data_IF_786771268462
#
_entry.id   IF_786771268462
#
_cell.length_a   1.000
_cell.length_b   1.000
_cell.length_c   1.000
_cell.angle_alpha   90.00
_cell.angle_beta   90.00
_cell.angle_gamma   90.00
#
_symmetry.space_group_name_H-M   'P 1'
#
loop_
_entity.id
_entity.type
_entity.pdbx_description
1 polymer ?
#
# COMPACT_ATOMS: atom_id res chain seq x y z
N UNK A 1 -19.80 16.68 -5.85
CA UNK A 1 -18.50 17.58 -5.62
C UNK A 1 -17.66 18.21 -6.26
N UNK A 2 -17.97 19.50 -6.02
CA UNK A 2 -17.31 20.47 -7.53
C UNK A 2 -15.73 20.55 -7.15
N UNK A 3 -15.17 20.15 -8.22
CA UNK A 3 -13.58 19.99 -8.66
C UNK A 3 -13.56 21.49 -8.55
N UNK A 4 -12.34 21.70 -7.80
CA UNK A 4 -11.54 22.90 -8.40
C UNK A 4 -10.31 23.17 -8.99
N UNK A 5 -10.67 24.08 -9.58
CA UNK A 5 -9.46 24.51 -10.99
C UNK A 5 -8.50 25.10 -10.47
N UNK A 6 -8.13 25.84 -9.75
CA UNK A 6 -7.73 26.82 -9.65
C UNK A 6 -7.06 26.72 -7.45
N UNK A 7 -5.34 27.27 -7.65
CA UNK A 7 -5.02 26.79 -6.41
C UNK A 7 -5.45 27.87 -5.33
N UNK A 8 -5.48 27.76 -4.37
CA UNK A 8 -5.96 28.35 -2.76
C UNK A 8 -5.01 28.58 -1.19
N UNK A 9 -5.17 29.63 -0.60
CA UNK A 9 -4.43 29.57 0.46
C UNK A 9 -4.80 28.47 1.11
N UNK A 10 -3.97 28.30 2.20
CA UNK A 10 -4.96 27.83 3.50
C UNK A 10 -5.94 27.98 4.42
N UNK A 11 -6.09 29.49 3.94
CA UNK A 11 -7.95 30.07 4.70
C UNK A 11 -8.69 29.76 3.36
N UNK A 12 -8.39 29.49 2.18
CA UNK A 12 -9.18 29.14 0.93
C UNK A 12 -9.82 27.48 1.36
N UNK A 13 -8.64 26.52 1.75
CA UNK A 13 -8.87 25.09 2.49
C UNK A 13 -10.01 25.23 3.43
N UNK A 14 -9.66 25.84 4.75
CA UNK A 14 -10.75 25.68 5.65
C UNK A 14 -11.76 26.37 5.39
N UNK A 15 -12.18 26.66 4.46
CA UNK A 15 -13.54 27.60 3.71
C UNK A 15 -14.40 26.28 2.83
N UNK A 16 -13.53 25.49 2.07
CA UNK A 16 -13.64 24.33 1.74
C UNK A 16 -14.25 23.39 2.16
N UNK A 17 -13.57 22.88 3.44
CA UNK A 17 -13.83 22.27 4.56
C UNK A 17 -15.19 22.35 5.15
N UNK A 18 -15.43 23.66 5.37
CA UNK A 18 -16.60 24.09 5.91
C UNK A 18 -17.77 24.21 5.07
N UNK A 19 -17.12 24.49 3.59
CA UNK A 19 -18.98 24.49 2.63
C UNK A 19 -19.13 23.20 2.09
N UNK A 20 -18.25 22.35 2.51
CA UNK A 20 -18.47 20.80 2.65
C UNK A 20 -18.71 19.84 3.86
N UNK A 21 -19.30 20.98 4.94
CA UNK A 21 -19.91 20.46 6.17
C UNK A 21 -19.02 20.22 7.04
N UNK A 22 -17.79 20.44 7.13
CA UNK A 22 -15.98 19.82 8.04
C UNK A 22 -16.06 20.89 8.61
N UNK A 23 -15.55 20.79 9.95
CA UNK A 23 -15.00 21.82 10.83
C UNK A 23 -13.40 21.27 11.31
N UNK A 24 -12.78 22.34 10.02
CA UNK A 24 -10.87 22.32 10.65
C UNK A 24 -10.15 23.03 11.29
N UNK A 25 -9.12 23.07 11.03
CA UNK A 25 -8.39 24.05 11.50
C UNK A 25 -7.08 24.13 11.22
N UNK A 26 -6.26 25.27 10.72
CA UNK A 26 -4.95 25.27 10.04
C UNK A 26 -4.31 24.51 10.51
N UNK A 27 -3.60 24.39 11.87
CA UNK A 27 -3.55 23.21 12.51
C UNK A 27 -3.29 22.07 11.76
N UNK A 28 -4.49 21.50 11.82
CA UNK A 28 -4.53 20.00 11.42
C UNK A 28 -3.98 20.20 9.87
N UNK A 29 -4.37 20.91 9.16
CA UNK A 29 -3.57 20.94 7.76
C UNK A 29 -1.99 20.99 7.55
N UNK A 30 -1.95 21.81 8.37
CA UNK A 30 -0.36 21.30 8.43
C UNK A 30 0.19 20.10 9.03
N UNK A 31 -0.28 19.59 10.17
CA UNK A 31 -0.56 18.03 10.50
C UNK A 31 -0.46 16.92 9.34
N UNK A 32 -1.35 16.97 8.73
CA UNK A 32 -1.84 16.70 7.06
C UNK A 32 -0.96 17.15 6.22
N UNK A 33 -0.01 17.86 6.03
CA UNK A 33 1.24 18.16 5.27
C UNK A 33 2.11 17.13 5.77
N UNK A 34 2.51 16.94 7.32
CA UNK A 34 3.61 16.10 7.89
C UNK A 34 3.57 14.79 7.79
N UNK A 35 2.20 14.45 7.49
CA UNK A 35 1.90 13.26 7.50
C UNK A 35 1.87 12.47 6.56
N UNK A 36 2.25 13.32 4.94
CA UNK A 36 1.79 13.55 3.77
C UNK A 36 0.62 13.19 2.84
N UNK A 37 -0.71 13.41 3.59
CA UNK A 37 -1.90 13.90 3.62
C UNK A 37 -2.16 14.38 2.49
N UNK A 38 -1.55 16.00 2.67
CA UNK A 38 -1.29 17.02 1.65
C UNK A 38 -0.10 17.01 1.57
N UNK A 39 0.51 17.47 0.49
CA UNK A 39 1.50 18.58 0.12
C UNK A 39 2.02 19.91 0.21
N UNK A 40 2.96 20.15 0.86
CA UNK A 40 3.55 21.61 0.71
C UNK A 40 3.31 22.68 -0.20
N UNK A 41 2.94 23.61 0.73
CA UNK A 41 1.83 24.61 -0.54
C UNK A 41 3.01 25.29 -1.06
N UNK A 42 3.08 25.65 -2.62
CA UNK A 42 3.90 26.54 -2.97
C UNK A 42 4.16 27.98 -2.22
N UNK A 43 5.64 28.34 -1.98
CA UNK A 43 5.98 29.77 -1.39
C UNK A 43 5.56 30.83 -2.28
N UNK A 44 5.61 31.95 -2.26
CA UNK A 44 5.31 33.01 -3.16
C UNK A 44 6.02 33.94 -2.84
N UNK A 45 7.66 34.32 -3.29
CA UNK A 45 7.74 35.52 -3.26
C UNK A 45 7.34 36.87 -3.25
N UNK A 46 7.45 38.01 -1.95
CA UNK A 46 6.57 39.18 -2.60
C UNK A 46 7.71 39.79 -3.21
N UNK A 47 8.60 39.59 -3.82
CA UNK A 47 9.62 40.42 -4.03
C UNK A 47 10.78 41.05 -3.17
N UNK A 48 11.78 41.88 -3.37
CA UNK A 48 12.90 41.91 -2.72
C UNK A 48 12.65 42.88 -1.14
N UNK A 49 13.08 42.33 0.03
CA UNK A 49 12.34 43.07 0.82
C UNK A 49 11.38 43.17 1.62
N UNK A 50 10.72 42.44 1.07
CA UNK A 50 8.91 42.55 1.60
C UNK A 50 8.51 41.27 2.15
N UNK A 51 8.80 40.32 2.21
CA UNK A 51 8.82 39.49 2.87
C UNK A 51 7.81 38.15 2.08
N UNK A 52 6.91 37.27 2.31
CA UNK A 52 6.25 36.10 1.79
C UNK A 52 4.72 36.77 1.47
N UNK A 53 4.38 36.66 0.32
CA UNK A 53 3.12 36.28 0.49
C UNK A 53 2.55 35.00 1.20
N UNK A 54 1.48 34.73 1.02
CA UNK A 54 0.36 33.40 1.77
C UNK A 54 0.94 32.37 0.55
N UNK A 55 1.14 31.11 0.99
CA UNK A 55 1.76 30.06 0.13
C UNK A 55 0.19 29.38 -0.69
N UNK A 56 0.44 28.98 -1.24
CA UNK A 56 -0.84 28.14 -2.37
C UNK A 56 -0.77 26.99 -2.61
N UNK A 57 -1.88 26.10 -1.97
CA UNK A 57 -2.21 24.77 -2.39
C UNK A 57 -2.60 24.81 -4.27
N UNK A 58 -1.97 23.75 -4.61
CA UNK A 58 -2.74 23.54 -6.16
C UNK A 58 -4.29 23.30 -5.76
N UNK A 59 -4.84 23.05 -6.83
CA UNK A 59 -6.08 22.63 -7.35
C UNK A 59 -6.16 21.22 -6.98
N UNK A 60 -5.25 19.92 -7.23
CA UNK A 60 -5.35 18.65 -6.58
C UNK A 60 -5.51 18.89 -5.27
N UNK A 61 -4.54 19.45 -4.17
CA UNK A 61 -4.72 19.50 -3.37
C UNK A 61 -6.03 20.07 -2.47
N UNK A 62 -6.42 20.66 -3.02
CA UNK A 62 -7.99 21.51 -2.60
C UNK A 62 -8.92 20.20 -2.65
N UNK A 63 -8.69 19.35 -4.16
CA UNK A 63 -9.73 18.18 -4.25
C UNK A 63 -9.26 17.10 -3.35
N UNK A 64 -7.83 17.11 -3.38
CA UNK A 64 -7.38 15.63 -1.78
C UNK A 64 -7.91 15.79 -1.07
N UNK A 65 -8.13 17.37 -0.75
CA UNK A 65 -8.64 17.70 0.97
C UNK A 65 -10.15 17.25 1.08
N UNK A 66 -11.37 17.44 0.33
CA UNK A 66 -12.32 17.09 0.07
C UNK A 66 -12.61 15.51 0.47
N UNK A 67 -11.82 14.64 -0.54
CA UNK A 67 -12.09 13.05 -0.31
C UNK A 67 -11.28 12.75 1.03
N UNK A 68 -10.48 13.23 1.12
CA UNK A 68 -9.33 13.02 2.81
C UNK A 68 -10.37 13.26 3.90
N UNK A 69 -11.82 14.44 4.03
CA UNK A 69 -12.23 15.01 4.79
C UNK A 69 -14.37 13.51 4.69
N UNK A 70 -13.99 12.97 3.49
CA UNK A 70 -14.84 12.77 3.46
C UNK A 70 -14.95 11.09 4.24
N UNK A 71 -13.51 10.48 3.65
CA UNK A 71 -13.21 9.40 4.81
C UNK A 71 -12.63 9.35 6.03
N UNK A 72 -12.77 10.64 6.28
CA UNK A 72 -11.64 10.84 7.86
C UNK A 72 -12.69 10.62 8.92
N UNK A 73 -14.11 10.47 8.74
CA UNK A 73 -15.32 10.03 9.89
C UNK A 73 -15.36 8.79 9.99
N UNK A 74 -14.59 8.11 9.59
CA UNK A 74 -14.75 6.48 9.37
C UNK A 74 -13.11 5.87 9.59
N UNK A 75 -12.35 6.68 9.68
CA UNK A 75 -10.56 6.33 9.63
C UNK A 75 -9.41 7.36 10.25
N UNK A 76 -8.80 6.24 10.79
CA UNK A 76 -7.53 7.01 11.41
C UNK A 76 -6.68 7.69 10.02
N UNK A 77 -5.66 8.66 10.94
CA UNK A 77 -4.62 9.11 9.87
C UNK A 77 -3.76 8.13 8.91
N UNK A 78 -3.51 6.87 9.64
CA UNK A 78 -3.21 5.93 9.16
C UNK A 78 -3.80 5.45 7.77
N UNK A 79 -4.85 5.12 8.14
CA UNK A 79 -6.00 4.90 7.29
C UNK A 79 -5.94 5.39 5.69
N UNK A 80 -6.60 6.90 6.30
CA UNK A 80 -6.34 7.97 5.70
C UNK A 80 -5.19 7.67 4.58
N UNK A 81 -3.72 8.06 4.83
CA UNK A 81 -2.61 7.93 4.47
C UNK A 81 -2.79 6.89 2.97
N UNK A 82 -3.52 6.18 3.06
CA UNK A 82 -3.88 5.03 1.64
C UNK A 82 -4.14 6.02 0.61
N UNK A 83 -5.27 7.17 0.77
CA UNK A 83 -5.20 7.96 -0.15
C UNK A 83 -4.27 8.37 -1.17
N UNK A 84 -3.52 9.20 -1.27
CA UNK A 84 -2.71 9.73 -1.38
C UNK A 84 -1.66 8.81 -2.06
N UNK A 85 -1.50 8.21 -1.68
CA UNK A 85 -1.09 7.10 -2.01
C UNK A 85 -1.43 6.00 -3.07
N UNK A 86 -2.93 5.58 -3.16
CA UNK A 86 -3.56 5.27 -4.39
C UNK A 86 -3.39 5.98 -5.20
N UNK A 87 -4.11 7.41 -5.41
CA UNK A 87 -4.22 8.85 -6.17
C UNK A 87 -2.45 8.67 -6.76
N UNK A 88 -1.50 8.61 -5.93
CA UNK A 88 -0.02 8.65 -7.15
C UNK A 88 -0.43 7.56 -7.90
N UNK A 89 -0.12 6.10 -7.32
CA UNK A 89 -0.30 4.91 -7.48
C UNK A 89 -0.82 4.20 -9.02
N UNK A 90 -2.36 5.13 -8.85
CA UNK A 90 -3.00 4.72 -10.28
C UNK A 90 -3.25 6.07 -11.07
N UNK A 91 -2.85 7.52 -10.78
CA UNK A 91 -3.53 8.64 -11.34
C UNK A 91 -2.03 9.44 -11.90
N UNK A 92 -0.78 9.00 -10.89
CA UNK A 92 0.50 10.07 -10.87
C UNK A 92 0.74 11.04 -10.33
N UNK A 93 1.84 11.93 -10.66
CA UNK A 93 1.92 12.62 -9.90
C UNK A 93 1.56 13.88 -10.10
N UNK A 94 0.92 14.26 -11.32
CA UNK A 94 0.13 15.56 -11.23
C UNK A 94 -0.42 15.85 -10.23
N UNK A 95 -1.43 14.62 -9.57
CA UNK A 95 -2.37 14.89 -8.51
C UNK A 95 -2.04 14.97 -7.39
N UNK A 96 -0.80 14.02 -7.32
CA UNK A 96 0.16 13.72 -6.01
C UNK A 96 1.31 13.86 -6.21
N UNK A 97 2.15 14.53 -5.96
CA UNK A 97 3.62 14.38 -5.85
C UNK A 97 4.13 13.31 -4.88
N UNK A 98 5.64 12.67 -5.71
CA UNK A 98 6.06 11.37 -5.16
C UNK A 98 6.61 12.02 -3.92
N UNK A 99 7.32 12.72 -3.64
CA UNK A 99 7.38 13.30 -1.90
C UNK A 99 6.47 13.18 -1.29
N UNK A 100 5.09 13.48 -1.63
CA UNK A 100 4.33 13.35 -0.71
C UNK A 100 3.67 11.78 -0.47
N UNK A 101 3.77 11.14 -1.15
CA UNK A 101 3.46 9.61 -1.44
C UNK A 101 4.66 8.45 -0.48
N UNK A 102 5.29 9.51 -0.82
CA UNK A 102 6.75 8.58 0.28
C UNK A 102 6.35 9.31 1.41
N UNK A 103 5.81 10.20 2.01
CA UNK A 103 5.55 10.86 3.53
C UNK A 103 4.51 9.95 3.54
N UNK A 104 3.20 9.84 2.54
CA UNK A 104 1.72 8.70 3.11
C UNK A 104 2.27 7.41 3.34
N UNK A 105 3.12 6.58 2.58
CA UNK A 105 3.36 5.25 3.06
C UNK A 105 4.13 5.10 4.50
N UNK A 106 4.76 6.18 4.45
CA UNK A 106 5.66 6.16 5.44
C UNK A 106 4.57 6.24 7.15
N UNK A 107 3.34 7.36 6.64
CA UNK A 107 2.41 7.50 7.56
C UNK A 107 1.94 5.86 8.10
N UNK A 108 1.17 5.70 6.40
CA UNK A 108 0.74 4.50 7.15
C UNK A 108 1.12 3.27 7.58
N UNK A 109 2.53 2.86 7.14
CA UNK A 109 3.12 2.06 8.18
C UNK A 109 3.50 2.39 9.16
N UNK A 110 3.77 3.57 9.74
CA UNK A 110 3.89 3.85 11.41
C UNK A 110 4.54 2.70 11.86
N UNK A 111 4.41 3.54 13.34
CA UNK A 111 5.57 2.20 13.96
C UNK A 111 4.68 1.21 14.15
N UNK A 112 5.50 0.09 13.68
CA UNK A 112 4.92 -1.77 13.99
C UNK A 112 5.24 -2.05 15.21
N UNK A 113 6.06 -1.15 16.25
CA UNK A 113 6.18 -1.68 17.39
C UNK A 113 4.76 -1.14 18.49
N UNK A 114 4.40 -0.47 17.96
CA UNK A 114 2.93 0.33 18.30
C UNK A 114 1.71 -0.61 19.40
N UNK A 115 1.97 -1.83 18.67
CA UNK A 115 0.94 -3.00 18.92
C UNK A 115 0.88 -4.29 18.52
N UNK A 116 1.43 -5.42 19.14
CA UNK A 116 1.80 -6.71 19.62
C UNK A 116 0.16 -7.05 19.16
N UNK A 117 -0.99 -6.96 19.42
CA UNK A 117 -2.49 -7.12 18.84
C UNK A 117 -2.87 -6.84 17.56
N UNK A 118 -2.51 -5.24 17.25
CA UNK A 118 -2.51 -5.40 15.76
C UNK A 118 -1.73 -6.59 15.02
N UNK A 119 -0.45 -6.91 14.82
CA UNK A 119 0.60 -7.66 14.23
C UNK A 119 -0.26 -9.01 14.37
N UNK A 120 -0.55 -9.49 15.67
CA UNK A 120 -1.82 -10.73 15.46
C UNK A 120 -2.78 -10.80 14.87
N UNK A 121 -3.24 -9.69 14.72
CA UNK A 121 -4.69 -9.51 14.25
C UNK A 121 -4.08 -9.69 12.33
N UNK A 122 -3.33 -8.93 12.21
CA UNK A 122 -2.40 -9.07 10.45
C UNK A 122 -2.69 -10.23 10.36
N UNK A 123 -1.74 -11.44 11.22
CA UNK A 123 -1.20 -12.45 10.99
C UNK A 123 -1.99 -12.98 10.79
N UNK A 124 -3.59 -13.19 11.48
CA UNK A 124 -4.22 -14.07 11.18
C UNK A 124 -5.06 -13.58 9.97
N UNK A 125 -5.23 -12.88 9.85
CA UNK A 125 -5.49 -12.29 7.96
C UNK A 125 -4.89 -12.93 7.16
N UNK A 126 -3.59 -13.03 6.95
CA UNK A 126 -2.51 -14.04 6.17
C UNK A 126 -3.09 -15.24 6.45
N UNK A 127 -2.75 -16.06 7.97
CA UNK A 127 -3.43 -16.82 7.97
C UNK A 127 -4.94 -17.62 7.52
N UNK A 128 -5.34 -16.59 7.54
CA UNK A 128 -6.99 -17.21 6.97
C UNK A 128 -6.91 -17.20 5.53
N UNK A 129 -5.98 -16.92 4.51
CA UNK A 129 -5.33 -17.04 3.16
C UNK A 129 -4.58 -18.16 3.07
N UNK A 130 -4.38 -18.56 4.02
CA UNK A 130 -3.15 -19.89 3.61
C UNK A 130 -3.43 -21.50 4.66
N UNK A 131 -4.73 -21.02 5.22
CA UNK A 131 -5.70 -22.02 5.95
C UNK A 131 -5.98 -23.47 5.26
N UNK A 132 -5.54 -24.92 5.49
CA UNK A 132 -5.73 -25.68 4.87
C UNK A 132 -6.87 -26.30 6.14
N UNK A 133 -8.10 -27.06 6.04
CA UNK A 133 -8.53 -28.06 6.76
C UNK A 133 -7.60 -29.03 7.50
N UNK A 134 -6.71 -29.50 7.21
CA UNK A 134 -5.73 -30.31 7.66
C UNK A 134 -4.62 -29.86 8.63
N UNK A 135 -4.61 -28.64 8.53
CA UNK A 135 -3.57 -28.02 9.27
C UNK A 135 -3.49 -28.52 11.19
N UNK A 136 -2.89 -28.28 11.65
CA UNK A 136 -2.90 -28.63 12.97
C UNK A 136 -3.40 -27.12 14.25
N UNK A 137 -4.56 -26.89 14.70
CA UNK A 137 -4.05 -25.84 15.62
C UNK A 137 -2.99 -25.10 16.46
N UNK A 138 -2.10 -26.34 16.65
CA UNK A 138 -0.80 -26.24 17.08
C UNK A 138 0.28 -25.08 15.91
N UNK A 139 0.19 -25.85 14.81
CA UNK A 139 0.80 -24.99 13.47
C UNK A 139 -0.01 -23.76 13.05
N UNK A 140 -1.39 -23.81 12.85
CA UNK A 140 -2.26 -22.16 13.10
C UNK A 140 -1.43 -21.29 13.64
N UNK A 141 -1.45 -21.67 15.28
CA UNK A 141 -0.78 -20.54 16.29
C UNK A 141 1.14 -20.57 15.62
N UNK A 142 1.56 -21.58 15.75
CA UNK A 142 2.70 -20.90 15.28
C UNK A 142 3.14 -20.29 14.43
N UNK A 143 2.46 -20.33 13.06
CA UNK A 143 2.51 -19.34 11.93
C UNK A 143 2.11 -18.16 12.05
N UNK A 144 0.50 -17.62 13.35
CA UNK A 144 0.62 -16.41 13.85
C UNK A 144 1.21 -15.98 14.74
N UNK A 145 2.39 -16.75 15.43
CA UNK A 145 3.19 -15.78 16.35
C UNK A 145 4.16 -15.50 15.62
N UNK A 146 4.73 -16.77 14.91
CA UNK A 146 5.86 -16.04 14.03
C UNK A 146 5.79 -14.44 12.99
N UNK A 147 4.25 -15.03 12.51
CA UNK A 147 3.83 -13.47 11.32
C UNK A 147 3.94 -12.33 12.17
N UNK A 148 3.45 -12.22 13.75
CA UNK A 148 3.32 -11.14 14.78
C UNK A 148 4.52 -10.48 14.92
N UNK A 149 5.26 -11.54 15.40
CA UNK A 149 6.48 -11.06 16.13
C UNK A 149 7.38 -10.68 14.61
N UNK A 150 7.05 -10.72 13.69
CA UNK A 150 7.97 -10.00 12.63
C UNK A 150 7.65 -8.95 12.40
N UNK A 151 6.21 -8.94 11.90
CA UNK A 151 5.50 -7.61 12.06
C UNK A 151 5.85 -6.60 13.51
N UNK A 152 5.89 -7.49 14.45
CA UNK A 152 6.20 -6.44 15.70
C UNK A 152 7.95 -5.80 15.81
N UNK A 153 8.66 -6.70 15.33
CA UNK A 153 9.82 -6.45 15.69
C UNK A 153 10.33 -5.96 14.24
N UNK A 154 9.64 -5.96 13.06
CA UNK A 154 10.86 -6.29 11.57
C UNK A 154 11.60 -7.32 11.67
N UNK A 155 11.90 -8.20 12.29
CA UNK A 155 12.77 -8.78 12.14
C UNK A 155 12.29 -10.45 11.64
N UNK A 156 12.53 -10.90 10.80
CA UNK A 156 12.48 -12.35 10.79
C UNK A 156 13.48 -13.35 10.42
N UNK A 157 13.16 -14.42 11.22
CA UNK A 157 14.06 -15.50 11.38
C UNK A 157 13.30 -16.47 10.00
N UNK A 158 13.52 -16.62 8.93
CA UNK A 158 13.46 -17.35 7.70
C UNK A 158 13.34 -18.35 7.42
N UNK A 159 14.35 -19.44 8.26
CA UNK A 159 13.90 -20.89 8.33
C UNK A 159 13.25 -21.46 9.58
N UNK A 160 12.72 -20.33 10.24
CA UNK A 160 11.23 -20.41 10.95
C UNK A 160 9.91 -20.36 10.46
N UNK A 161 10.30 -19.32 9.88
CA UNK A 161 9.07 -18.84 9.18
C UNK A 161 8.69 -19.88 7.93
N UNK A 162 9.68 -20.16 7.32
CA UNK A 162 9.10 -21.19 6.32
C UNK A 162 8.89 -22.57 7.06
N UNK A 163 9.29 -23.18 8.10
CA UNK A 163 8.65 -24.21 8.67
C UNK A 163 7.15 -23.93 9.51
N UNK A 164 6.76 -22.99 9.70
CA UNK A 164 5.85 -22.61 10.23
C UNK A 164 4.89 -22.26 8.72
N UNK A 165 5.24 -21.74 7.56
CA UNK A 165 4.98 -21.98 6.72
C UNK A 165 4.24 -23.01 5.97
N UNK A 166 4.87 -24.30 6.13
CA UNK A 166 4.99 -25.46 5.62
C UNK A 166 4.33 -26.40 6.33
N UNK A 167 4.22 -26.06 7.68
CA UNK A 167 3.10 -26.76 8.84
C UNK A 167 1.83 -26.76 8.42
N UNK A 168 1.57 -25.43 8.12
CA UNK A 168 -0.03 -25.19 7.97
C UNK A 168 -0.48 -25.39 6.08
N UNK A 169 0.54 -25.12 5.32
CA UNK A 169 0.14 -25.55 3.76
C UNK A 169 0.48 -26.67 3.30
N UNK A 170 1.24 -27.68 4.14
CA UNK A 170 1.93 -29.14 3.67
C UNK A 170 1.75 -29.90 5.41
N UNK A 171 0.61 -29.79 5.89
CA UNK A 171 0.78 -30.91 6.81
C UNK A 171 0.30 -32.05 6.90
N UNK A 172 0.96 -32.92 7.08
CA UNK A 172 1.28 -34.48 7.05
C UNK A 172 2.33 -34.58 5.57
N UNK A 173 3.53 -34.94 5.77
CA UNK A 173 4.52 -34.99 5.13
C UNK A 173 4.12 -35.98 3.67
N UNK A 174 3.19 -36.79 3.66
CA UNK A 174 2.34 -37.56 2.69
C UNK A 174 2.01 -37.26 1.36
N UNK A 175 1.25 -35.74 1.10
CA UNK A 175 1.35 -35.11 0.00
C UNK A 175 1.80 -34.00 -0.33
N UNK A 176 3.30 -33.67 -0.81
CA UNK A 176 3.89 -32.44 -1.08
C UNK A 176 2.70 -31.56 -1.72
N UNK A 177 2.69 -30.30 -1.48
CA UNK A 177 1.30 -29.43 -2.36
C UNK A 177 2.33 -28.53 -2.41
N UNK A 178 3.38 -28.71 -3.85
CA UNK A 178 4.50 -27.79 -3.99
C UNK A 178 3.43 -26.52 -4.59
N UNK A 179 2.28 -26.32 -5.21
CA UNK A 179 1.53 -25.17 -5.36
C UNK A 179 0.20 -25.32 -5.29
N UNK A 180 -0.50 -24.29 -5.37
CA UNK A 180 -2.21 -24.24 -5.19
C UNK A 180 -2.41 -23.09 -6.14
N UNK A 181 -3.32 -23.34 -6.74
CA UNK A 181 -3.83 -22.10 -7.70
C UNK A 181 -3.37 -22.48 -8.92
N UNK A 182 -3.88 -21.31 -10.37
CA UNK A 182 -3.50 -21.29 -11.50
C UNK A 182 -1.89 -21.67 -11.80
N UNK A 183 -0.90 -22.60 -12.72
CA UNK A 183 0.40 -22.93 -12.61
C UNK A 183 0.72 -21.59 -13.52
N UNK A 184 0.52 -20.20 -13.77
CA UNK A 184 0.66 -18.94 -13.80
C UNK A 184 0.88 -18.30 -13.33
N UNK A 185 0.28 -18.37 -11.81
CA UNK A 185 0.62 -17.22 -10.67
C UNK A 185 0.13 -18.87 -9.66
N UNK A 186 1.23 -19.75 -9.10
CA UNK A 186 1.23 -20.35 -8.12
C UNK A 186 1.47 -20.14 -7.09
N UNK A 187 0.56 -20.14 -5.95
CA UNK A 187 0.68 -20.09 -4.41
C UNK A 187 1.61 -20.98 -4.13
N UNK A 188 2.50 -20.75 -3.69
CA UNK A 188 3.97 -21.44 -2.77
C UNK A 188 4.50 -21.09 -1.47
N UNK A 189 4.71 -22.12 -0.52
CA UNK A 189 6.06 -21.83 -0.03
C UNK A 189 7.22 -20.85 -0.02
N UNK A 190 7.70 -20.78 -1.28
CA UNK A 190 8.49 -20.14 -1.56
C UNK A 190 7.93 -18.90 -1.74
N UNK A 191 6.98 -18.66 -2.66
CA UNK A 191 6.13 -17.12 -3.39
C UNK A 191 5.79 -16.39 -2.12
N UNK A 192 5.29 -16.98 -0.80
CA UNK A 192 5.43 -16.61 0.53
C UNK A 192 5.72 -15.84 0.96
N UNK A 193 7.33 -16.76 1.46
CA UNK A 193 8.50 -16.25 2.01
C UNK A 193 9.32 -15.53 1.43
N UNK A 194 9.43 -15.26 0.10
CA UNK A 194 9.81 -13.99 -1.06
C UNK A 194 8.74 -12.85 -0.53
N UNK A 195 7.51 -12.76 -0.58
CA UNK A 195 6.49 -11.97 -0.40
C UNK A 195 6.99 -11.30 1.05
N UNK A 196 6.91 -12.17 1.95
CA UNK A 196 7.07 -11.30 3.42
C UNK A 196 8.29 -10.62 3.20
N UNK A 197 9.39 -10.99 2.96
CA UNK A 197 11.05 -10.58 2.82
C UNK A 197 10.83 -9.79 2.03
N UNK A 198 10.40 -9.58 0.81
CA UNK A 198 10.06 -8.18 0.28
C UNK A 198 9.01 -7.06 1.04
N UNK A 199 7.99 -7.29 2.08
CA UNK A 199 7.67 -6.45 2.61
C UNK A 199 8.45 -5.82 4.18
N UNK A 200 9.03 -6.54 4.05
CA UNK A 200 10.26 -6.50 5.82
C UNK A 200 11.15 -5.36 4.88
N UNK A 201 11.71 -5.88 3.61
CA UNK A 201 13.41 -5.68 3.01
C UNK A 201 12.29 -3.67 2.60
N UNK A 202 11.64 -3.41 2.39
CA UNK A 202 11.06 -2.25 1.83
C UNK A 202 10.20 -1.40 2.93
N UNK A 203 9.74 -2.09 4.30
CA UNK A 203 9.42 -1.49 5.38
C UNK A 203 11.04 -1.02 6.25
N UNK A 204 11.57 -1.90 6.22
CA UNK A 204 13.09 -1.59 7.08
C UNK A 204 13.76 -0.22 6.15
N UNK A 205 13.98 -0.07 4.61
CA UNK A 205 14.57 0.98 3.84
C UNK A 205 13.35 1.98 3.93
N UNK A 206 12.24 2.11 3.64
CA UNK A 206 11.27 3.26 4.07
C UNK A 206 11.66 3.85 5.58
N UNK A 207 11.65 2.93 6.40
CA UNK A 207 11.69 3.46 8.33
C UNK A 207 13.38 4.04 8.35
N UNK A 208 14.26 3.65 8.21
CA UNK A 208 15.47 4.36 7.06
C UNK A 208 16.26 5.68 6.38
N UNK A 209 14.94 5.58 6.04
CA UNK A 209 14.58 6.61 4.77
C UNK A 209 15.55 6.31 3.91
N UNK A 210 15.85 5.09 3.41
CA UNK A 210 17.04 5.00 2.57
C UNK A 210 16.02 4.09 1.00
N UNK A 211 14.98 5.21 0.45
CA UNK A 211 13.95 4.69 -0.70
C UNK A 211 14.12 5.95 -1.26
N UNK A 212 15.14 6.36 -2.34
CA UNK A 212 14.86 7.72 -3.08
C UNK A 212 13.23 7.75 -3.99
N UNK A 213 13.13 8.70 -4.59
CA UNK A 213 11.66 8.86 -5.19
C UNK A 213 11.78 8.16 -6.38
N UNK A 214 12.97 7.72 -7.51
CA UNK A 214 12.92 7.40 -8.40
C UNK A 214 13.01 5.30 -8.01
N UNK A 215 13.58 5.64 -7.02
CA UNK A 215 13.47 3.26 -6.44
C UNK A 215 11.74 3.65 -6.08
N UNK A 216 10.76 4.66 -5.83
CA UNK A 216 9.78 4.65 -5.32
C UNK A 216 8.68 4.77 -6.78
N UNK A 217 9.32 5.87 -8.11
CA UNK A 217 8.86 5.61 -8.90
C UNK A 217 8.52 4.16 -10.06
N UNK A 218 9.65 3.35 -9.83
CA UNK A 218 10.28 2.30 -10.09
C UNK A 218 9.31 1.36 -9.57
N UNK A 219 9.21 1.07 -8.62
CA UNK A 219 8.05 0.22 -7.64
C UNK A 219 6.84 0.17 -7.93
N UNK A 220 6.62 1.94 -8.27
CA UNK A 220 5.05 2.15 -8.89
C UNK A 220 4.95 1.73 -10.41
N UNK A 221 5.53 1.83 -11.44
CA UNK A 221 5.91 1.80 -12.63
C UNK A 221 5.62 -0.23 -12.54
N UNK A 222 6.41 -0.82 -11.81
CA UNK A 222 6.78 -2.34 -12.15
C UNK A 222 5.11 -2.72 -11.92
N UNK A 223 4.67 -2.13 -10.49
CA UNK A 223 4.10 -2.90 -9.67
C UNK A 223 2.05 -2.54 -11.06
N UNK A 224 2.08 -1.01 -11.55
CA UNK A 224 1.37 -0.70 -12.80
C UNK A 224 1.32 -2.17 -13.89
N UNK A 225 2.07 -1.98 -14.75
CA UNK A 225 2.58 -2.56 -15.50
C UNK A 225 1.97 -4.41 -15.02
N UNK A 226 2.55 -5.58 -13.92
CA UNK A 226 2.05 -6.58 -13.42
C UNK A 226 0.49 -6.67 -13.16
N UNK A 227 0.35 -5.23 -12.35
CA UNK A 227 -1.29 -4.81 -11.96
C UNK A 227 -1.67 -5.05 -13.07
N UNK A 228 -1.41 -4.65 -14.00
CA UNK A 228 -2.56 -4.87 -15.56
C UNK A 228 -2.68 -6.04 -15.93
N UNK A 229 -1.43 -7.18 -16.15
CA UNK A 229 -1.60 -8.07 -16.26
C UNK A 229 -2.16 -9.05 -15.97
N UNK A 230 -2.51 -9.13 -14.34
CA UNK A 230 -2.69 -9.54 -13.35
C UNK A 230 -4.43 -8.80 -13.84
N UNK A 231 -5.01 -8.12 -14.39
CA UNK A 231 -6.48 -7.48 -13.83
C UNK A 231 -7.22 -8.10 -15.23
N UNK A 232 -6.54 -8.23 -16.30
CA UNK A 232 -6.58 -9.01 -17.91
C UNK A 232 -6.46 -10.50 -18.17
N UNK A 233 -5.53 -11.09 -16.96
CA UNK A 233 -5.94 -12.60 -16.64
C UNK A 233 -6.58 -13.20 -15.41
N UNK A 234 -7.40 -11.94 -14.68
CA UNK A 234 -7.94 -12.49 -13.66
C UNK A 234 -9.18 -13.98 -13.91
N UNK A 235 -9.96 -13.41 -15.07
CA UNK A 235 -10.92 -14.64 -15.44
C UNK A 235 -10.16 -15.90 -14.94
N UNK A 236 -9.33 -16.09 -15.79
CA UNK A 236 -8.79 -17.25 -16.46
C UNK A 236 -7.61 -17.71 -15.03
N UNK A 237 -7.51 -17.14 -14.08
CA UNK A 237 -6.59 -17.36 -12.76
C UNK A 237 -7.55 -18.28 -12.05
N UNK A 238 -8.91 -17.23 -11.55
CA UNK A 238 -10.03 -17.70 -10.85
C UNK A 238 -10.44 -18.62 -11.48
N UNK A 239 -10.65 -19.28 -13.01
CA UNK A 239 -11.03 -20.62 -13.14
C UNK A 239 -10.52 -21.66 -12.60
N UNK A 240 -9.64 -21.17 -12.54
CA UNK A 240 -8.51 -22.57 -12.10
C UNK A 240 -8.42 -22.99 -10.34
N UNK A 241 -8.76 -22.08 -9.95
CA UNK A 241 -8.45 -21.73 -8.61
C UNK A 241 -9.48 -23.31 -7.47
N UNK A 242 -8.67 -23.60 -6.71
CA UNK A 242 -10.02 -24.72 -6.35
C UNK A 242 -10.91 -24.30 -5.97
N UNK A 243 -12.23 -24.88 -5.64
CA UNK A 243 -13.37 -24.34 -5.37
C UNK A 243 -13.83 -23.77 -3.76
N UNK A 244 -12.84 -25.22 -2.99
CA UNK A 244 -12.86 -25.13 -1.67
C UNK A 244 -11.82 -24.16 -1.39
N UNK A 245 -10.53 -23.56 -2.01
CA UNK A 245 -10.11 -22.56 -0.76
C UNK A 245 -10.48 -21.11 -0.57
N UNK A 246 -9.93 -20.59 0.14
CA UNK A 246 -10.38 -19.10 0.44
C UNK A 246 -9.58 -18.49 -0.84
N UNK A 247 -10.30 -17.49 -1.41
CA UNK A 247 -10.35 -16.42 -2.90
C UNK A 247 -8.49 -16.17 -2.94
N UNK A 248 -8.22 -17.33 -4.34
CA UNK A 248 -6.87 -16.79 -4.05
C UNK A 248 -6.23 -14.95 -4.94
N UNK A 249 -7.23 -15.20 -5.45
CA UNK A 249 -7.32 -13.95 -6.97
C UNK A 249 -8.22 -12.77 -6.63
N UNK A 250 -7.66 -11.85 -5.45
CA UNK A 250 -8.89 -10.71 -5.46
C UNK A 250 -9.17 -9.69 -6.60
N UNK A 251 -10.49 -10.10 -6.76
CA UNK A 251 -10.87 -9.15 -8.23
C UNK A 251 -9.78 -7.56 -8.46
N UNK A 252 -9.56 -6.97 -9.59
CA UNK A 252 -8.68 -6.00 -9.70
C UNK A 252 -9.83 -4.51 -9.97
N UNK A 253 -10.99 -4.46 -8.61
CA UNK A 253 -11.76 -3.19 -8.71
C UNK A 253 -11.42 -1.69 -7.75
N UNK A 254 -11.47 -1.03 -7.71
CA UNK A 254 -11.30 0.19 -7.44
C UNK A 254 -11.39 0.31 -5.63
N UNK A 255 -12.25 -0.31 -4.83
CA UNK A 255 -12.58 -0.73 -3.85
C UNK A 255 -10.95 -1.33 -3.17
N UNK A 256 -10.76 -2.47 -3.77
CA UNK A 256 -9.30 -3.60 -3.95
C UNK A 256 -8.25 -2.69 -3.99
N UNK A 257 -8.12 -2.41 -5.32
CA UNK A 257 -6.73 -1.36 -5.71
C UNK A 257 -6.57 -0.28 -4.23
N UNK A 258 -7.97 0.45 -3.23
CA UNK A 258 -7.49 1.46 -2.73
C UNK A 258 -7.19 0.80 -1.60
N UNK A 259 -7.51 -0.19 -0.99
CA UNK A 259 -7.95 -1.02 0.07
C UNK A 259 -6.40 -1.98 0.24
N UNK A 260 -6.00 -2.00 -0.65
CA UNK A 260 -4.69 -3.10 -0.81
C UNK A 260 -3.29 -1.95 -1.47
N UNK A 261 -3.60 -0.37 -1.97
CA UNK A 261 -2.55 0.12 -2.65
C UNK A 261 -1.18 -0.06 -2.12
N UNK A 262 -1.27 0.16 -0.64
CA UNK A 262 0.61 0.81 0.38
C UNK A 262 0.39 -0.87 0.61
N UNK A 263 0.05 -2.09 0.33
CA UNK A 263 0.27 -3.19 0.50
C UNK A 263 1.00 -3.82 -0.52
N UNK A 264 0.37 -3.36 -2.27
CA UNK A 264 0.90 -4.28 -3.25
C UNK A 264 2.00 -3.00 -3.45
N UNK A 265 2.05 -1.49 -3.19
CA UNK A 265 3.66 -1.04 -3.39
C UNK A 265 4.69 -1.55 -2.41
N UNK A 266 4.47 -1.89 -1.17
CA UNK A 266 5.41 -2.12 -0.48
C UNK A 266 6.12 -3.47 -0.60
N UNK A 267 5.25 -4.35 -0.93
CA UNK A 267 5.69 -5.39 -1.44
C UNK A 267 6.02 -5.58 -3.11
N UNK A 268 5.94 -4.58 -4.37
CA UNK A 268 6.60 -4.19 -5.26
C UNK A 268 7.91 -4.02 -5.29
N UNK A 269 7.95 -2.23 -4.25
CA UNK A 269 9.21 -2.16 -3.51
C UNK A 269 10.36 -3.00 -3.19
N UNK A 270 10.05 -3.74 -2.51
CA UNK A 270 10.76 -5.09 -1.82
C UNK A 270 11.44 -6.04 -3.15
N UNK A 271 10.28 -6.45 -3.76
CA UNK A 271 10.42 -7.08 -5.07
C UNK A 271 11.81 -6.85 -5.55
N UNK A 272 11.25 -5.36 -6.09
CA UNK A 272 12.57 -4.05 -7.08
C UNK A 272 13.97 -4.27 -6.01
N UNK A 273 14.15 -4.18 -4.97
CA UNK A 273 15.04 -3.93 -3.91
C UNK A 273 15.99 -5.19 -3.87
N UNK A 274 15.29 -6.36 -4.05
CA UNK A 274 15.91 -7.90 -3.87
C UNK A 274 15.70 -8.18 -4.78
N UNK A 275 15.53 -8.15 -6.82
CA UNK A 275 15.71 -8.70 -7.88
C UNK A 275 15.67 -7.52 -8.99
N UNK A 276 16.55 -6.79 -8.52
CA UNK A 276 16.91 -5.64 -9.46
C UNK A 276 17.08 -5.67 -10.88
N UNK A 277 17.54 -7.21 -11.32
CA UNK A 277 17.90 -7.69 -12.68
C UNK A 277 16.59 -7.93 -13.45
N UNK A 278 15.52 -9.15 -12.82
CA UNK A 278 14.08 -9.21 -13.34
C UNK A 278 13.14 -7.77 -13.50
N UNK A 279 13.29 -7.05 -11.94
CA UNK A 279 12.47 -5.65 -12.36
C UNK A 279 12.88 -4.79 -13.65
N UNK A 280 14.31 -4.88 -13.57
CA UNK A 280 14.28 -4.00 -15.48
C UNK A 280 13.93 -4.81 -16.53
N UNK A 281 13.52 -5.64 -16.68
CA UNK A 281 12.86 -6.33 -17.24
C UNK A 281 11.31 -5.87 -17.65
N UNK A 282 10.91 -5.62 -16.68
CA UNK A 282 9.26 -5.34 -16.46
C UNK A 282 9.68 -3.88 -16.33
N UNK A 283 10.26 -2.98 -15.98
CA UNK A 283 10.44 -1.37 -16.60
C UNK A 283 10.81 -1.23 -17.62
N UNK A 284 11.10 -1.96 -18.43
CA UNK A 284 11.08 -1.54 -20.06
C UNK A 284 9.89 -1.74 -20.52
N UNK A 285 8.61 -2.48 -20.33
CA UNK A 285 7.58 -2.85 -20.57
C UNK A 285 7.10 -1.11 -20.68
N UNK A 286 6.34 -0.60 -21.36
CA UNK A 286 5.21 0.90 -20.86
C UNK A 286 4.13 0.86 -20.08
N UNK A 287 4.48 1.71 -18.66
CA UNK A 287 3.18 1.46 -17.77
C UNK A 287 2.13 1.88 -18.34
N UNK A 288 0.88 0.79 -18.51
CA UNK A 288 -0.35 0.85 -18.85
C UNK A 288 -1.27 2.02 -17.80
N UNK A 289 -1.93 3.00 -18.68
CA UNK A 289 -2.83 4.20 -18.35
C UNK A 289 -3.69 3.24 -17.59
N UNK A 290 -4.59 3.85 -16.22
CA UNK A 290 -5.72 3.11 -15.70
C UNK A 290 -6.36 4.01 -15.86
N UNK A 291 -7.54 3.43 -15.92
CA UNK A 291 -9.16 3.79 -15.67
C UNK A 291 -9.73 3.30 -15.59
N UNK A 292 -10.26 3.26 -14.23
CA UNK A 292 -11.38 2.52 -13.17
C UNK A 292 -12.56 2.72 -13.71
N UNK A 293 -13.71 1.48 -14.06
CA UNK A 293 -15.00 2.60 -14.28
C UNK A 293 -15.94 2.58 -13.11
N UNK A 294 -16.28 3.44 -13.48
CA UNK A 294 -17.39 4.17 -11.93
C UNK A 294 -18.37 3.39 -12.21
N UNK A 295 -18.70 2.06 -10.93
CA UNK A 295 -19.56 1.18 -11.13
C UNK A 295 -21.10 2.25 -10.95
#
# INVERSE_FOLDING_TARGET
MELHTTPGTIDDLVADAARAGYSIRSRMLRDWVECGLLDYPQRRPAGRGQGSQQALYSANQRNLLQNLLHHRRTNGIRSLARLPVFVWTYYGDEFVPTSQALRAINTWLGDSRSSLRKARHSAAEILARLDTPHASPAARRDLVDTLADIAYTGRADYPRLEQAIRNVFEPDFQTIRRAVGHPAAPMTTQSMIDTIRARVTAATRLKANDVSEDEFRTARHVHLVTYSQYARGHRELTAAAPKDASPLYDAATIENSLANCCTNLLTTLGLVAMHPERTSAVAAIPAPTFTFQVG
#
